data_IF_367107282506
#
_entry.id   IF_367107282506
#
_cell.length_a   1.000
_cell.length_b   1.000
_cell.length_c   1.000
_cell.angle_alpha   90.00
_cell.angle_beta   90.00
_cell.angle_gamma   90.00
#
_symmetry.space_group_name_H-M   'P 1'
#
loop_
_entity.id
_entity.type
_entity.pdbx_description
1 polymer ?
#
# COMPACT_ATOMS: atom_id res chain seq x y z
N UNK A 1 2.94 14.19 -14.84
CA UNK A 1 4.48 13.26 -14.40
C UNK A 1 4.05 11.74 -15.53
N UNK A 2 4.63 11.51 -16.09
CA UNK A 2 4.65 9.60 -16.76
C UNK A 2 5.04 8.95 -15.55
N UNK A 3 4.38 7.71 -15.33
CA UNK A 3 4.42 7.03 -14.56
C UNK A 3 5.94 6.56 -14.65
N UNK A 4 6.52 6.72 -15.59
CA UNK A 4 7.78 5.84 -15.77
C UNK A 4 9.29 7.33 -15.75
N UNK A 5 9.00 8.07 -14.54
CA UNK A 5 9.73 9.08 -14.71
C UNK A 5 10.71 8.99 -13.41
N UNK A 6 12.37 8.84 -13.85
CA UNK A 6 13.41 8.21 -12.31
C UNK A 6 12.66 9.26 -11.02
N UNK A 7 12.26 10.61 -11.90
CA UNK A 7 11.99 11.39 -10.45
C UNK A 7 10.83 11.12 -9.53
N UNK A 8 9.79 10.25 -10.02
CA UNK A 8 8.66 9.49 -9.21
C UNK A 8 9.41 8.40 -8.30
N UNK A 9 10.21 7.73 -9.19
CA UNK A 9 10.69 6.35 -8.51
C UNK A 9 11.47 6.87 -7.37
N UNK A 10 11.93 7.95 -7.40
CA UNK A 10 12.93 8.50 -6.10
C UNK A 10 12.24 9.42 -5.31
N UNK A 11 10.64 10.02 -5.70
CA UNK A 11 9.94 9.91 -4.40
C UNK A 11 9.11 9.30 -4.31
N UNK A 12 8.79 8.13 -4.72
CA UNK A 12 8.37 7.08 -3.72
C UNK A 12 8.99 6.26 -2.71
N UNK A 13 10.32 5.97 -3.42
CA UNK A 13 11.28 5.47 -2.45
C UNK A 13 11.44 6.13 -1.50
N UNK A 14 11.63 7.37 -1.05
CA UNK A 14 12.28 8.59 -0.55
C UNK A 14 10.67 8.44 0.46
N UNK A 15 9.34 8.52 0.13
CA UNK A 15 8.35 7.93 1.01
C UNK A 15 8.40 6.59 1.66
N UNK A 16 9.08 5.73 1.24
CA UNK A 16 9.26 4.39 2.24
C UNK A 16 10.37 4.26 2.98
N UNK A 17 10.87 5.62 2.77
CA UNK A 17 12.36 5.63 4.02
C UNK A 17 11.98 6.88 5.06
N UNK A 18 10.99 6.97 5.03
CA UNK A 18 10.42 8.47 6.06
C UNK A 18 9.70 8.00 6.79
N UNK A 19 8.78 6.93 6.13
CA UNK A 19 7.61 6.63 7.01
C UNK A 19 7.53 5.39 7.46
N UNK A 20 8.29 5.49 8.51
CA UNK A 20 8.71 4.24 9.51
C UNK A 20 8.04 4.31 10.72
N UNK A 21 7.45 2.72 10.84
CA UNK A 21 6.63 3.13 12.62
C UNK A 21 7.64 2.87 13.88
N UNK A 22 7.81 3.64 14.74
CA UNK A 22 8.16 2.73 16.01
C UNK A 22 7.88 1.44 16.49
N UNK A 23 6.59 1.37 16.63
CA UNK A 23 6.22 -0.51 16.07
C UNK A 23 4.98 -0.47 16.11
N UNK A 24 4.28 -2.17 15.77
CA UNK A 24 3.54 -2.32 15.33
C UNK A 24 2.57 -3.47 15.99
N UNK A 25 1.97 -2.92 17.19
CA UNK A 25 0.67 -3.92 17.52
C UNK A 25 -0.63 -4.36 16.86
N UNK A 26 -1.30 -4.94 17.24
CA UNK A 26 -2.57 -5.05 16.80
C UNK A 26 -3.22 -3.81 16.98
N UNK A 27 -3.20 -2.97 18.18
CA UNK A 27 -4.10 -1.70 18.75
C UNK A 27 -3.46 -0.88 17.51
N UNK A 28 -1.96 -0.67 17.30
CA UNK A 28 -1.48 0.33 16.47
C UNK A 28 -2.01 0.05 14.92
N UNK A 29 -2.15 -1.39 14.45
CA UNK A 29 -2.34 -1.55 12.93
C UNK A 29 -3.44 -1.03 13.01
N UNK A 30 -4.89 -1.29 13.72
CA UNK A 30 -6.37 -0.85 13.86
C UNK A 30 -6.48 0.40 13.99
N UNK A 31 -5.41 1.40 14.71
CA UNK A 31 -5.64 2.50 14.80
C UNK A 31 -5.29 3.65 13.43
N UNK A 32 -4.59 2.60 13.11
CA UNK A 32 -3.82 3.36 11.68
C UNK A 32 -4.86 3.30 10.41
N UNK A 33 -5.27 2.09 10.63
CA UNK A 33 -6.60 1.69 9.51
C UNK A 33 -7.80 2.64 9.78
N UNK A 34 -8.01 2.62 11.07
CA UNK A 34 -8.99 3.99 11.41
C UNK A 34 -8.45 5.25 10.59
N UNK A 35 -7.04 5.69 10.53
CA UNK A 35 -6.60 6.97 10.62
C UNK A 35 -7.16 7.30 9.01
N UNK A 36 -6.34 6.08 8.09
CA UNK A 36 -6.48 6.40 7.06
C UNK A 36 -8.02 6.14 6.40
N UNK A 37 -9.22 5.59 7.05
CA UNK A 37 -10.24 5.36 6.66
C UNK A 37 -11.42 6.56 7.40
N UNK A 38 -11.02 6.78 8.12
CA UNK A 38 -11.29 8.85 8.57
C UNK A 38 -11.03 9.97 6.98
N UNK A 39 -10.03 10.02 6.81
CA UNK A 39 -9.83 10.55 5.62
C UNK A 39 -10.85 10.26 4.02
N UNK A 40 -10.76 8.93 3.95
CA UNK A 40 -11.43 8.13 2.74
C UNK A 40 -13.23 8.27 2.97
N UNK A 41 -13.70 8.57 4.41
CA UNK A 41 -14.97 8.70 4.47
C UNK A 41 -15.34 10.45 4.40
N UNK A 42 -14.08 11.23 5.23
CA UNK A 42 -14.51 12.47 4.82
C UNK A 42 -14.47 12.89 3.82
N UNK A 43 -14.16 12.51 2.81
CA UNK A 43 -13.79 12.99 1.17
C UNK A 43 -15.04 11.99 0.55
N UNK A 44 -15.43 11.02 0.85
CA UNK A 44 -16.63 9.70 0.43
C UNK A 44 -16.02 9.16 -0.48
N UNK A 45 -14.65 8.97 -0.55
CA UNK A 45 -14.45 7.94 -1.60
C UNK A 45 -14.66 6.62 -1.23
N UNK A 46 -15.11 5.99 -2.49
CA UNK A 46 -15.37 4.63 -3.18
C UNK A 46 -14.05 3.21 -2.87
N UNK A 47 -13.43 3.41 -1.45
CA UNK A 47 -12.11 2.41 -1.29
C UNK A 47 -12.90 1.33 -0.28
N UNK A 48 -11.67 0.66 -0.65
CA UNK A 48 -11.47 -0.72 0.93
C UNK A 48 -10.13 -0.15 1.41
N UNK A 49 -10.08 0.00 2.83
CA UNK A 49 -8.77 0.35 3.46
C UNK A 49 -8.47 -1.21 3.72
N UNK A 50 -7.33 -1.51 4.36
CA UNK A 50 -7.14 -2.89 5.14
C UNK A 50 -5.70 -2.28 5.68
N UNK A 51 -5.48 -2.93 6.83
CA UNK A 51 -4.28 -3.11 7.99
C UNK A 51 -4.08 -4.65 7.84
N UNK A 52 -2.85 -5.45 7.43
CA UNK A 52 -2.16 -6.61 7.84
C UNK A 52 -1.14 -6.72 8.57
N UNK A 53 -0.85 -7.70 9.41
CA UNK A 53 0.05 -7.29 10.37
C UNK A 53 0.63 -8.92 9.88
N UNK A 54 1.92 -8.81 9.45
CA UNK A 54 2.92 -10.09 9.12
C UNK A 54 3.22 -11.20 10.65
N UNK A 55 2.62 -12.38 10.90
CA UNK A 55 2.68 -13.00 11.51
C UNK A 55 3.97 -14.12 11.42
N UNK A 56 4.15 -14.89 12.20
CA UNK A 56 4.41 -16.66 11.94
C UNK A 56 3.76 -17.22 11.02
N UNK A 57 2.77 -17.52 11.37
CA UNK A 57 1.64 -18.10 10.32
C UNK A 57 1.67 -17.88 9.05
N UNK A 58 1.70 -15.98 8.78
CA UNK A 58 0.94 -15.34 7.61
C UNK A 58 0.69 -14.56 7.92
N UNK A 59 0.37 -13.74 6.86
CA UNK A 59 -0.30 -12.13 7.25
C UNK A 59 -1.62 -12.03 7.18
N UNK A 60 -1.85 -11.54 9.38
CA UNK A 60 -3.20 -11.28 9.48
C UNK A 60 -3.57 -9.84 9.20
N UNK A 61 -5.47 -9.58 8.62
CA UNK A 61 -5.57 -8.71 8.46
C UNK A 61 -6.56 -8.55 9.88
N UNK A 62 -5.81 -7.45 10.46
CA UNK A 62 -6.34 -6.45 11.38
C UNK A 62 -7.58 -5.56 11.44
N UNK A 63 -7.45 -4.99 10.45
CA UNK A 63 -8.55 -3.98 10.00
C UNK A 63 -8.74 -4.40 8.76
N UNK A 64 -10.35 -3.72 8.40
CA UNK A 64 -10.83 -3.77 6.99
C UNK A 64 -12.33 -3.05 7.31
N UNK A 65 -11.87 -1.55 6.47
CA UNK A 65 -12.76 -0.66 6.02
C UNK A 65 -13.42 -0.60 4.56
N UNK A 66 -14.78 -1.52 4.30
CA UNK A 66 -15.25 -0.91 3.08
C UNK A 66 -16.59 0.43 2.77
N UNK A 67 -16.10 1.11 1.82
CA UNK A 67 -16.91 2.09 1.71
C UNK A 67 -18.21 2.02 0.78
N UNK A 68 -19.52 2.94 0.84
CA UNK A 68 -20.39 2.80 -0.26
C UNK A 68 -19.42 3.20 -2.08
N UNK A 69 -19.73 2.52 -2.87
CA UNK A 69 -19.05 2.43 -3.79
C UNK A 69 -18.10 0.97 -4.48
N UNK A 70 -17.67 0.86 -3.46
CA UNK A 70 -16.48 -0.13 -3.53
C UNK A 70 -17.16 -1.64 -3.73
N UNK A 71 -16.34 -2.07 -4.14
CA UNK A 71 -16.80 -4.08 -4.65
C UNK A 71 -15.59 -4.91 -3.72
N UNK A 72 -16.25 -6.50 -3.88
CA UNK A 72 -15.12 -7.67 -3.48
C UNK A 72 -14.23 -7.90 -4.68
N UNK A 73 -14.35 -7.00 -5.62
CA UNK A 73 -12.85 -6.78 -6.43
C UNK A 73 -11.96 -5.77 -6.25
N UNK A 74 -11.97 -5.15 -4.90
CA UNK A 74 -10.87 -4.08 -4.23
C UNK A 74 -10.56 -5.03 -3.65
N UNK A 75 -10.80 -6.26 -2.69
CA UNK A 75 -10.44 -7.38 -1.61
C UNK A 75 -9.26 -7.89 -2.85
N UNK A 76 -9.67 -8.85 -3.54
CA UNK A 76 -8.61 -9.14 -4.57
C UNK A 76 -7.83 -8.60 -5.16
N UNK A 77 -7.89 -6.89 -5.22
CA UNK A 77 -6.86 -6.23 -5.47
C UNK A 77 -5.55 -5.56 -4.62
N UNK A 78 -6.24 -5.45 -3.11
CA UNK A 78 -5.63 -5.43 -1.60
C UNK A 78 -4.31 -6.69 -1.38
N UNK A 79 -5.10 -7.85 -2.03
CA UNK A 79 -4.45 -8.78 -2.11
C UNK A 79 -3.06 -9.12 -2.62
N UNK A 80 -3.70 -9.08 -4.16
CA UNK A 80 -2.52 -8.73 -5.21
C UNK A 80 -1.51 -8.08 -5.68
N UNK A 81 -1.80 -6.65 -4.54
CA UNK A 81 -0.64 -5.47 -4.54
C UNK A 81 -0.11 -5.80 -2.99
N UNK A 82 -0.43 -6.54 -2.23
CA UNK A 82 0.11 -6.78 -0.79
C UNK A 82 0.94 -8.13 -1.04
N UNK A 83 0.55 -9.11 -1.73
CA UNK A 83 1.68 -9.99 -2.61
C UNK A 83 3.08 -9.09 -3.25
N UNK A 84 3.03 -8.28 -3.91
CA UNK A 84 4.15 -7.23 -4.31
C UNK A 84 5.09 -6.30 -3.38
N UNK A 85 4.12 -6.16 -2.74
CA UNK A 85 5.32 -5.34 -1.33
C UNK A 85 5.72 -6.21 -0.47
N UNK A 86 5.59 -7.66 -0.13
CA UNK A 86 5.97 -8.82 0.81
C UNK A 86 6.74 -9.25 -0.22
N UNK A 87 7.13 -9.67 -1.56
CA UNK A 87 7.89 -9.83 -2.34
C UNK A 87 8.96 -9.11 -2.55
N UNK A 88 8.86 -7.70 -3.28
CA UNK A 88 9.78 -7.07 -3.07
C UNK A 88 10.45 -6.15 -2.29
N UNK A 89 9.59 -5.67 -1.03
CA UNK A 89 9.87 -5.28 0.15
C UNK A 89 9.70 -3.36 -0.11
N UNK A 90 9.00 -2.94 -0.99
CA UNK A 90 8.58 -1.60 -1.58
C UNK A 90 7.17 -1.71 -1.87
N UNK A 91 6.53 -0.32 -1.99
CA UNK A 91 5.27 -0.26 -2.15
C UNK A 91 4.49 -0.79 -3.54
N UNK A 92 3.54 -1.02 -3.75
CA UNK A 92 3.12 -1.74 -4.89
C UNK A 92 3.28 -0.68 -6.19
N UNK A 93 3.21 0.65 -5.77
CA UNK A 93 3.63 1.34 -6.57
C UNK A 93 4.89 1.83 -7.07
N UNK A 94 5.96 1.75 -6.25
CA UNK A 94 7.39 2.08 -6.42
C UNK A 94 7.82 0.70 -7.44
N UNK A 95 7.69 -0.23 -7.07
CA UNK A 95 7.84 -1.54 -8.06
C UNK A 95 6.85 -1.47 -9.40
N UNK A 96 5.91 -1.19 -9.63
CA UNK A 96 5.38 -0.79 -11.08
C UNK A 96 5.98 0.25 -11.52
N UNK A 97 6.68 1.50 -11.41
CA UNK A 97 7.38 2.60 -11.41
C UNK A 97 8.85 2.19 -11.92
N UNK A 98 9.50 0.99 -11.37
CA UNK A 98 10.62 1.06 -11.50
C UNK A 98 10.90 0.43 -12.82
N UNK A 99 9.85 -1.06 -12.79
CA UNK A 99 9.57 -1.36 -14.02
C UNK A 99 9.69 -0.69 -15.28
N UNK A 100 8.97 0.58 -15.41
CA UNK A 100 8.46 1.38 -15.81
C UNK A 100 9.45 2.41 -16.72
N UNK A 101 10.68 2.58 -15.78
CA UNK A 101 11.35 3.71 -15.52
C UNK A 101 12.66 3.14 -16.40
N UNK A 102 12.54 1.47 -16.18
CA UNK A 102 13.37 0.08 -16.76
C UNK A 102 13.06 -0.04 -18.13
N UNK A 103 11.80 0.75 -18.59
CA UNK A 103 11.45 0.56 -20.17
C UNK A 103 10.78 -0.64 -20.53
N UNK A 104 10.24 -1.54 -19.48
CA UNK A 104 9.01 -2.43 -19.77
C UNK A 104 7.70 -1.92 -18.56
N UNK A 105 7.39 -3.39 -18.39
CA UNK A 105 6.13 -3.60 -17.11
C UNK A 105 6.53 -4.73 -16.32
N UNK A 106 5.41 -4.35 -15.07
CA UNK A 106 5.80 -5.51 -14.46
C UNK A 106 4.77 -7.00 -14.51
N UNK A 107 3.93 -6.59 -15.82
CA UNK A 107 3.39 -8.29 -16.26
C UNK A 107 4.51 -8.49 -17.29
N UNK A 108 4.85 -8.01 -17.62
CA UNK A 108 5.73 -9.01 -18.93
C UNK A 108 7.23 -9.49 -18.25
N UNK A 109 7.92 -8.69 -17.06
CA UNK A 109 9.41 -8.95 -16.94
C UNK A 109 9.21 -9.38 -15.58
N UNK A 110 8.51 -9.64 -14.10
CA UNK A 110 8.32 -9.88 -13.12
C UNK A 110 8.74 -11.35 -13.24
N UNK A 111 8.00 -12.06 -13.56
CA UNK A 111 8.32 -13.39 -13.90
C UNK A 111 6.91 -14.33 -12.72
N UNK A 112 6.32 -13.60 -12.24
CA UNK A 112 4.89 -13.63 -11.21
C UNK A 112 3.83 -14.21 -12.13
N UNK A 113 2.85 -14.97 -11.15
CA UNK A 113 1.29 -15.36 -11.69
C UNK A 113 0.97 -13.49 -11.61
N UNK A 114 -0.47 -14.10 -12.41
CA UNK A 114 -1.66 -12.87 -12.52
C UNK A 114 -1.80 -12.44 -11.07
N UNK A 115 -2.02 -13.22 -10.05
CA UNK A 115 -2.28 -12.73 -8.01
C UNK A 115 -1.26 -12.08 -7.63
N UNK A 116 0.05 -11.27 -8.66
CA UNK A 116 0.61 -10.04 -8.18
C UNK A 116 0.12 -9.04 -9.08
N UNK A 117 0.05 -7.61 -8.28
CA UNK A 117 -0.10 -6.52 -9.15
C UNK A 117 0.27 -5.12 -9.00
N UNK A 118 1.62 -4.96 -9.39
CA UNK A 118 2.29 -3.21 -8.98
C UNK A 118 1.81 -2.29 -9.60
N UNK A 119 0.23 -2.16 -8.94
CA UNK A 119 -0.17 -0.91 -8.98
C UNK A 119 -0.25 -0.14 -7.28
N UNK A 120 -0.13 0.96 -7.79
CA UNK A 120 -0.37 2.05 -6.23
C UNK A 120 -1.47 1.34 -5.48
N UNK A 121 -1.59 1.83 -4.33
CA UNK A 121 -2.20 1.62 -3.10
C UNK A 121 -2.08 0.49 -2.04
N UNK A 122 -0.63 -0.03 -2.21
CA UNK A 122 -0.23 -0.95 -1.02
C UNK A 122 1.31 -0.77 -0.49
N UNK A 123 1.05 -0.38 0.89
CA UNK A 123 2.57 0.36 1.25
C UNK A 123 3.01 -0.54 2.63
N UNK A 124 4.64 -1.10 2.31
CA UNK A 124 5.25 -1.71 3.61
C UNK A 124 5.43 -0.64 4.90
N UNK A 125 4.87 -1.04 5.92
CA UNK A 125 4.95 -1.26 7.50
C UNK A 125 6.22 -2.01 7.67
N UNK A 126 6.86 -0.83 8.70
CA UNK A 126 8.23 -1.00 9.14
C UNK A 126 8.46 -1.09 10.02
N UNK A 127 8.93 -1.53 10.95
CA UNK A 127 9.52 -1.05 12.37
C UNK A 127 11.28 -2.02 12.71
N UNK A 128 12.31 -1.14 13.02
CA UNK A 128 13.44 -1.10 12.65
C UNK A 128 13.88 -1.45 11.40
N UNK A 129 13.50 -1.00 10.49
CA UNK A 129 14.01 -1.38 9.12
C UNK A 129 13.23 -2.36 8.24
N UNK A 130 12.55 -3.50 9.15
CA UNK A 130 11.90 -4.81 9.60
C UNK A 130 10.53 -4.51 8.71
N UNK A 131 10.63 -5.23 7.39
CA UNK A 131 8.67 -5.08 7.07
C UNK A 131 7.96 -6.62 8.01
N UNK A 132 6.95 -5.47 8.89
CA UNK A 132 6.03 -6.07 9.74
C UNK A 132 4.50 -6.27 9.57
N UNK A 133 4.26 -5.50 7.95
CA UNK A 133 2.94 -6.05 7.88
C UNK A 133 2.91 -4.89 6.48
N UNK A 134 1.20 -4.64 5.97
CA UNK A 134 1.14 -3.69 4.80
C UNK A 134 -0.25 -2.64 5.36
N UNK A 135 -0.09 -1.60 4.85
CA UNK A 135 -1.27 -0.86 4.43
C UNK A 135 -1.73 -0.67 3.12
N UNK A 136 -3.10 -0.69 2.65
CA UNK A 136 -3.65 -0.98 1.67
C UNK A 136 -4.99 0.10 1.11
N UNK A 137 -4.93 0.37 0.09
CA UNK A 137 -5.86 1.11 -0.42
C UNK A 137 -6.51 0.01 -1.78
N UNK A 138 -7.82 0.24 -2.00
CA UNK A 138 -8.59 0.26 -3.30
C UNK A 138 -9.94 0.50 -3.32
N UNK A 139 -9.34 1.52 -4.82
CA UNK A 139 -11.15 1.61 -5.14
C UNK A 139 -10.73 3.46 -6.33
N UNK A 140 -9.19 3.64 -6.09
CA UNK A 140 -9.29 5.32 -6.81
C UNK A 140 -8.20 4.70 -8.38
N UNK A 141 -7.80 5.50 -9.06
CA UNK A 141 -6.54 5.18 -9.79
C UNK A 141 -5.19 5.41 -8.86
N UNK A 142 -4.76 4.48 -9.61
CA UNK A 142 -3.40 4.10 -8.55
C UNK A 142 -2.30 4.86 -7.76
N UNK A 143 -2.25 6.07 -8.54
CA UNK A 143 -1.51 7.26 -7.98
C UNK A 143 -2.20 7.93 -6.74
N UNK A 144 -3.95 7.73 -6.71
CA UNK A 144 -4.50 8.53 -5.65
C UNK A 144 -5.11 7.61 -4.74
N UNK A 145 -4.91 5.83 -4.75
CA UNK A 145 -4.49 5.31 -3.93
C UNK A 145 -3.43 5.22 -3.14
N UNK A 146 -2.07 5.23 -3.77
CA UNK A 146 -0.64 5.17 -2.86
C UNK A 146 -0.97 6.68 -2.41
N UNK A 147 -1.67 7.48 -2.73
CA UNK A 147 -1.19 8.97 -2.33
C UNK A 147 -2.23 8.77 -0.73
N UNK A 148 -3.32 8.29 -1.19
CA UNK A 148 -4.60 8.30 0.70
C UNK A 148 -3.54 7.38 1.31
N UNK A 149 -2.42 6.28 1.33
CA UNK A 149 -1.89 5.55 2.08
C UNK A 149 -0.65 6.59 2.69
N UNK A 150 0.01 7.05 1.80
CA UNK A 150 1.08 7.95 2.47
C UNK A 150 0.63 9.15 3.41
N UNK A 151 -0.73 9.97 2.88
CA UNK A 151 -1.36 10.86 3.77
C UNK A 151 -1.91 10.46 5.02
N UNK A 152 -2.94 8.95 5.24
CA UNK A 152 -2.91 8.62 6.45
C UNK A 152 -1.88 7.79 7.10
N UNK A 153 -0.76 7.54 6.32
CA UNK A 153 0.70 7.11 7.42
C UNK A 153 1.27 8.21 7.89
N UNK A 154 1.27 9.58 7.55
CA UNK A 154 1.69 10.72 7.93
C UNK A 154 1.01 11.69 8.80
N UNK A 155 0.13 10.64 8.94
CA UNK A 155 -1.47 11.82 9.57
C UNK A 155 -1.06 10.70 10.92
N UNK A 156 -1.08 9.62 10.91
CA UNK A 156 -0.79 8.61 12.04
C UNK A 156 0.09 9.03 12.78
N UNK A 157 1.59 8.98 12.00
CA UNK A 157 2.89 9.63 12.91
C UNK A 157 2.81 10.75 13.44
N UNK A 158 2.01 11.49 12.74
CA UNK A 158 1.90 12.98 13.41
C UNK A 158 1.28 13.22 15.18
N UNK A 159 0.49 11.89 15.25
CA UNK A 159 -0.37 11.96 16.36
C UNK A 159 0.32 11.46 17.44
#
# INVERSE_FOLDING_TARGET
MTFSDPALLAELEAQEQHLVLPHLTYDDAARLGATVAALAEQRRLPVVVRVEVDTDDGPHTVYQRAFPGSSTSNDWWIGAKAKVVRHYGHSSFAVGTRYRVDGTTFEESSGLDETYKAHGGCFPLRVDGQLVGVVAVSGLPQQDDHALVVEGLTAYLAG
#
